data_IF_267208364987
#
_entry.id   IF_267208364987
#
_cell.length_a   1.000
_cell.length_b   1.000
_cell.length_c   1.000
_cell.angle_alpha   90.00
_cell.angle_beta   90.00
_cell.angle_gamma   90.00
#
_symmetry.space_group_name_H-M   'P 1'
#
loop_
_entity.id
_entity.type
_entity.pdbx_description
1 polymer ?
#
# COMPACT_ATOMS: atom_id res chain seq x y z
N UNK A 1 21.50 6.80 -4.96
CA UNK A 1 20.63 6.01 -5.09
C UNK A 1 20.58 4.12 -5.42
N UNK A 2 20.46 3.57 -5.07
CA UNK A 2 19.80 2.21 -5.74
C UNK A 2 18.44 1.24 -5.97
N UNK A 3 17.90 0.34 -6.16
CA UNK A 3 17.05 0.09 -6.06
C UNK A 3 15.84 -0.16 -5.04
N UNK A 4 16.57 -0.64 -3.93
CA UNK A 4 16.73 -0.91 -2.62
C UNK A 4 16.38 0.32 -2.10
N UNK A 5 17.11 1.28 -1.89
CA UNK A 5 16.16 2.78 -1.48
C UNK A 5 15.35 3.36 -2.17
N UNK A 6 14.85 2.56 -3.08
CA UNK A 6 13.57 3.50 -4.47
C UNK A 6 12.48 2.45 -3.53
N UNK A 7 12.80 1.20 -3.54
CA UNK A 7 11.74 0.12 -2.62
C UNK A 7 11.61 0.82 -1.24
N UNK A 8 12.44 0.96 -0.24
CA UNK A 8 11.97 1.65 0.89
C UNK A 8 11.53 2.75 0.95
N UNK A 9 11.80 3.49 0.01
CA UNK A 9 11.00 4.95 -0.03
C UNK A 9 8.96 5.05 -0.55
N UNK A 10 9.14 4.39 -1.45
CA UNK A 10 7.83 3.47 -1.95
C UNK A 10 7.15 2.96 -0.96
N UNK A 11 7.55 1.67 -0.04
CA UNK A 11 6.84 0.69 0.48
C UNK A 11 5.95 1.12 1.66
N UNK A 12 6.26 2.66 2.30
CA UNK A 12 5.55 3.05 3.08
C UNK A 12 4.54 3.46 2.96
N UNK A 13 4.41 4.04 1.97
CA UNK A 13 3.24 5.14 0.75
C UNK A 13 1.58 4.01 1.27
N UNK A 14 1.84 2.74 0.12
CA UNK A 14 0.44 2.40 0.02
C UNK A 14 0.41 1.94 1.99
N UNK A 15 0.96 1.39 2.48
CA UNK A 15 0.24 1.31 3.88
C UNK A 15 -0.12 2.46 4.59
N UNK A 16 0.98 3.53 4.88
CA UNK A 16 0.28 4.69 5.77
C UNK A 16 -1.20 5.13 4.48
N UNK A 17 -0.86 5.54 3.39
CA UNK A 17 -2.02 5.98 2.91
C UNK A 17 -3.38 5.19 3.07
N UNK A 18 -3.12 3.92 2.75
CA UNK A 18 -4.34 2.88 3.69
C UNK A 18 -4.86 3.16 4.52
N UNK A 19 -4.11 3.56 5.53
CA UNK A 19 -4.96 4.19 7.43
C UNK A 19 -5.76 5.48 6.58
N UNK A 20 -4.98 6.29 6.17
CA UNK A 20 -5.29 7.64 5.77
C UNK A 20 -6.55 7.27 5.56
N UNK A 21 -6.57 6.86 3.96
CA UNK A 21 -8.21 6.26 3.58
C UNK A 21 -9.30 5.67 4.32
N UNK A 22 -9.11 4.70 5.15
CA UNK A 22 -9.55 4.00 6.00
C UNK A 22 -10.10 5.21 7.01
N UNK A 23 -9.60 6.39 7.75
CA UNK A 23 -10.30 7.06 8.45
C UNK A 23 -11.09 8.09 7.69
N UNK A 24 -10.51 8.15 6.44
CA UNK A 24 -11.65 9.66 6.12
C UNK A 24 -12.61 8.80 5.52
N UNK A 25 -13.16 7.51 5.39
CA UNK A 25 -14.05 6.21 4.84
C UNK A 25 -14.72 6.41 6.06
N UNK A 26 -14.24 5.71 7.34
CA UNK A 26 -15.56 5.96 8.28
C UNK A 26 -15.40 7.27 8.63
N UNK A 27 -14.66 8.44 8.77
CA UNK A 27 -14.78 9.71 9.15
C UNK A 27 -16.15 10.21 8.41
N UNK A 28 -16.21 9.75 7.36
CA UNK A 28 -17.36 10.10 5.81
C UNK A 28 -18.69 9.43 6.04
N UNK A 29 -18.56 8.42 6.78
CA UNK A 29 -19.92 7.65 7.35
C UNK A 29 -20.45 8.15 9.15
N UNK A 30 -19.43 8.63 9.88
CA UNK A 30 -20.38 9.02 10.97
C UNK A 30 -20.32 10.61 10.93
N UNK A 31 -19.88 11.58 9.87
CA UNK A 31 -20.29 12.81 9.52
C UNK A 31 -21.50 12.90 8.48
N UNK A 32 -21.58 11.43 7.67
CA UNK A 32 -22.69 11.57 6.49
C UNK A 32 -21.97 12.50 5.38
N UNK A 33 -20.75 12.83 5.62
CA UNK A 33 -20.25 13.78 4.27
C UNK A 33 -19.72 13.16 3.00
N UNK A 34 -20.66 13.77 2.02
CA UNK A 34 -20.44 13.35 0.63
C UNK A 34 -18.71 13.56 0.18
N UNK A 35 -18.37 14.88 0.86
CA UNK A 35 -17.14 14.95 0.60
C UNK A 35 -16.30 14.53 1.04
N UNK A 36 -16.04 14.04 1.85
CA UNK A 36 -15.16 13.46 2.66
C UNK A 36 -14.87 11.73 2.07
N UNK A 37 -16.08 11.46 1.84
CA UNK A 37 -16.22 10.25 1.10
C UNK A 37 -15.44 10.81 -0.15
N UNK A 38 -15.67 10.97 -1.00
CA UNK A 38 -15.23 11.37 -2.16
C UNK A 38 -13.71 11.51 -1.84
N UNK A 39 -13.20 12.55 -0.95
CA UNK A 39 -11.61 12.79 -0.63
C UNK A 39 -11.13 11.15 -0.93
N UNK A 40 -12.03 10.23 0.05
CA UNK A 40 -11.02 9.28 1.02
C UNK A 40 -11.60 8.20 -0.58
N UNK A 41 -12.06 8.29 -1.52
CA UNK A 41 -12.57 6.97 -2.60
C UNK A 41 -11.50 7.93 -3.31
N UNK A 42 -10.84 9.14 -4.04
CA UNK A 42 -9.71 9.73 -4.70
C UNK A 42 -8.75 9.28 -4.13
N UNK A 43 -8.22 9.27 -3.05
CA UNK A 43 -6.78 8.80 -2.05
C UNK A 43 -6.70 7.68 -2.35
N UNK A 44 -7.96 6.28 -2.51
CA UNK A 44 -8.08 5.15 -2.46
C UNK A 44 -7.50 5.00 -3.89
N UNK A 45 -8.10 5.49 -4.83
CA UNK A 45 -7.43 5.16 -6.21
C UNK A 45 -5.96 5.28 -6.78
N UNK A 46 -5.37 6.57 -5.61
CA UNK A 46 -3.92 7.46 -5.40
C UNK A 46 -3.05 6.43 -5.08
N UNK A 47 -3.99 5.71 -3.89
CA UNK A 47 -2.67 4.96 -3.33
C UNK A 47 -2.71 3.49 -4.10
N UNK A 48 -3.67 3.13 -5.03
CA UNK A 48 -3.66 1.98 -5.52
C UNK A 48 -2.65 1.93 -7.03
N UNK A 49 -2.52 3.19 -7.24
CA UNK A 49 -1.88 3.56 -8.77
C UNK A 49 0.03 3.40 -7.89
N UNK A 50 0.08 3.64 -6.86
CA UNK A 50 1.31 4.28 -6.09
C UNK A 50 1.86 2.40 -5.86
N UNK A 51 0.71 1.89 -5.06
CA UNK A 51 0.79 0.28 -5.08
C UNK A 51 1.72 -0.59 -6.13
N UNK A 52 1.68 0.00 -7.51
CA UNK A 52 1.90 -0.91 -8.31
C UNK A 52 3.48 -0.59 -8.68
N UNK A 53 3.81 0.57 -8.79
CA UNK A 53 5.64 0.81 -8.77
C UNK A 53 6.40 0.29 -7.28
N UNK A 54 5.38 0.16 -6.59
CA UNK A 54 6.06 -0.56 -5.04
C UNK A 54 6.28 -1.69 -4.78
N UNK A 55 5.39 -2.48 -5.29
CA UNK A 55 5.56 -4.01 -6.36
C UNK A 55 6.37 -4.57 -6.97
N UNK A 56 6.51 -3.19 -8.28
CA UNK A 56 7.65 -3.80 -8.91
C UNK A 56 8.86 -3.28 -8.59
N UNK A 57 8.86 -2.88 -7.85
CA UNK A 57 10.43 -2.41 -7.29
C UNK A 57 10.84 -3.13 -6.25
N UNK A 58 9.97 -4.01 -5.80
CA UNK A 58 10.47 -5.30 -4.87
C UNK A 58 11.92 -5.99 -5.55
N UNK A 59 11.23 -6.73 -6.40
CA UNK A 59 12.59 -7.73 -7.44
C UNK A 59 13.96 -6.96 -7.63
N UNK A 60 13.84 -5.84 -8.27
CA UNK A 60 15.41 -5.02 -8.21
C UNK A 60 15.87 -4.53 -6.73
N UNK A 61 15.01 -4.48 -6.18
CA UNK A 61 15.52 -4.42 -4.56
C UNK A 61 16.35 -5.71 -4.00
N UNK A 62 15.37 -6.86 -3.67
CA UNK A 62 16.05 -8.28 -3.55
C UNK A 62 17.15 -8.57 -4.08
N UNK A 63 17.37 -8.09 -6.12
CA UNK A 63 18.68 -8.75 -6.26
C UNK A 63 19.64 -7.52 -5.90
N UNK A 64 19.91 -6.56 -4.72
CA UNK A 64 20.91 -5.94 -4.60
C UNK A 64 21.27 -6.46 -3.39
N UNK A 65 20.26 -7.33 -2.96
CA UNK A 65 20.32 -7.88 -1.32
C UNK A 65 21.29 -9.13 -1.90
N UNK A 66 20.85 -10.11 -2.85
CA UNK A 66 20.94 -11.61 -3.06
C UNK A 66 23.04 -11.41 -3.17
N UNK A 67 23.37 -10.10 -3.74
CA UNK A 67 25.00 -10.41 -3.45
C UNK A 67 25.92 -10.08 -2.65
N UNK A 68 25.02 -10.19 -0.70
CA UNK A 68 25.35 -9.87 -0.16
C UNK A 68 25.54 -11.23 0.98
N UNK A 69 26.27 -11.52 1.45
CA UNK A 69 25.72 -12.71 2.82
C UNK A 69 24.75 -12.41 3.43
N UNK A 70 23.32 -12.80 3.12
CA UNK A 70 22.10 -12.67 3.41
C UNK A 70 21.63 -13.34 4.70
N UNK A 71 22.02 -14.43 4.98
CA UNK A 71 21.56 -15.47 6.20
C UNK A 71 20.24 -15.83 6.31
N UNK A 72 19.52 -16.07 7.45
CA UNK A 72 17.88 -15.43 7.93
C UNK A 72 17.13 -14.14 6.97
N UNK A 73 17.75 -13.53 6.61
CA UNK A 73 17.51 -12.56 5.26
C UNK A 73 16.35 -13.25 4.62
N UNK A 74 16.67 -14.11 3.95
CA UNK A 74 16.31 -14.47 2.50
C UNK A 74 14.81 -15.39 2.91
N UNK A 75 14.62 -15.97 3.85
CA UNK A 75 13.66 -16.24 4.27
C UNK A 75 12.57 -15.18 4.15
N UNK A 76 12.51 -14.04 4.93
CA UNK A 76 11.80 -12.98 5.41
C UNK A 76 11.67 -12.15 4.05
N UNK A 77 12.39 -12.10 3.08
CA UNK A 77 12.28 -11.48 1.92
C UNK A 77 11.25 -12.39 1.01
N UNK A 78 11.58 -13.85 0.84
CA UNK A 78 10.45 -14.81 0.04
C UNK A 78 9.14 -14.64 1.01
N UNK A 79 9.39 -14.82 2.01
CA UNK A 79 7.80 -14.47 3.23
C UNK A 79 7.08 -12.95 2.31
N UNK A 80 8.05 -12.01 2.53
CA UNK A 80 7.73 -10.54 2.30
C UNK A 80 6.50 -10.14 0.78
N UNK A 81 7.47 -11.47 0.03
CA UNK A 81 6.85 -11.25 -1.89
C UNK A 81 6.08 -12.14 -1.76
N UNK A 82 5.72 -13.40 -1.19
CA UNK A 82 4.91 -14.16 -1.20
C UNK A 82 3.50 -13.23 -0.80
N UNK A 83 3.52 -12.51 0.32
CA UNK A 83 2.50 -11.76 0.89
C UNK A 83 2.17 -10.04 -0.48
N UNK A 84 3.17 -9.44 -0.54
CA UNK A 84 3.38 -8.68 -1.54
C UNK A 84 1.94 -8.79 -2.57
N UNK A 85 2.23 -9.74 -3.39
CA UNK A 85 1.40 -10.09 -4.33
C UNK A 85 -0.36 -9.98 -4.64
N UNK A 86 -0.64 -10.84 -3.11
CA UNK A 86 -1.93 -10.66 -2.91
C UNK A 86 -2.28 -9.02 -2.15
N UNK A 87 -1.31 -8.42 -1.47
CA UNK A 87 -1.61 -7.51 -0.64
C UNK A 87 -1.92 -6.47 -2.01
N UNK A 88 -1.02 -6.22 -2.94
CA UNK A 88 -1.00 -5.16 -3.78
C UNK A 88 -2.26 -5.87 -4.45
N UNK A 89 -2.80 -6.82 -5.01
CA UNK A 89 -4.03 -7.55 -5.81
C UNK A 89 -5.36 -6.81 -5.26
N UNK A 90 -5.48 -6.57 -3.71
CA UNK A 90 -6.50 -6.87 -2.84
C UNK A 90 -6.58 -4.69 -3.18
N UNK A 91 -5.65 -3.97 -2.32
CA UNK A 91 -5.53 -2.68 -3.07
C UNK A 91 -5.97 -2.34 -4.08
N UNK A 92 -5.26 -2.84 -5.16
CA UNK A 92 -6.32 -2.72 -6.52
C UNK A 92 -7.67 -2.71 -6.71
N UNK A 93 -7.63 -3.99 -6.35
CA UNK A 93 -9.43 -4.01 -6.47
C UNK A 93 -10.14 -3.09 -5.79
N UNK A 94 -9.56 -2.48 -4.56
CA UNK A 94 -10.39 -1.53 -3.89
C UNK A 94 -10.21 -0.42 -4.27
N UNK A 95 -9.29 -0.17 -5.16
CA UNK A 95 -9.18 1.26 -6.00
C UNK A 95 -9.79 1.03 -6.98
N UNK A 96 -10.19 -0.01 -7.74
CA UNK A 96 -11.27 0.06 -9.08
C UNK A 96 -12.74 -0.06 -8.29
N UNK A 97 -12.98 -0.44 -7.26
CA UNK A 97 -14.28 -0.60 -6.64
C UNK A 97 -14.82 0.90 -6.11
N UNK A 98 -13.35 2.09 -5.72
CA UNK A 98 -13.64 3.47 -5.47
C UNK A 98 -13.74 4.04 -6.30
N UNK A 99 -13.13 3.49 -8.04
CA UNK A 99 -13.74 4.47 -8.90
C UNK A 99 -14.92 4.07 -9.68
N UNK A 100 -15.54 2.88 -9.19
CA UNK A 100 -16.99 2.70 -9.59
C UNK A 100 -17.89 3.36 -8.73
N UNK A 101 -17.26 3.99 -7.45
CA UNK A 101 -18.23 4.63 -6.28
C UNK A 101 -18.53 6.46 -7.12
N UNK A 102 -16.81 6.58 -7.20
CA UNK A 102 -16.61 8.42 -7.84
C UNK A 102 -17.58 8.14 -9.26
N UNK A 103 -17.72 7.16 -9.87
CA UNK A 103 -18.29 6.91 -11.12
C UNK A 103 -19.96 7.28 -10.90
N UNK A 104 -20.40 6.42 -9.92
CA UNK A 104 -21.81 6.36 -9.72
C UNK A 104 -22.31 7.69 -9.25
N UNK A 105 -21.24 8.09 -8.40
CA UNK A 105 -22.12 9.64 -7.57
C UNK A 105 -22.16 10.55 -8.77
N UNK A 106 -20.96 10.79 -10.12
CA UNK A 106 -21.48 12.00 -10.77
C UNK A 106 -22.24 11.94 -11.07
N UNK A 107 -23.62 11.22 -11.48
CA UNK A 107 -24.72 10.90 -11.95
C UNK A 107 -26.03 11.38 -11.10
N UNK A 108 -25.61 12.20 -9.82
CA UNK A 108 -26.19 12.70 -9.01
C UNK A 108 -27.33 11.67 -8.11
N UNK A 109 -26.87 10.34 -8.63
CA UNK A 109 -27.51 8.84 -7.63
C UNK A 109 -26.46 8.64 -6.81
N UNK A 110 -26.37 8.86 -5.44
CA UNK A 110 -25.61 8.24 -4.70
C UNK A 110 -25.03 7.06 -4.93
N UNK A 111 -23.34 6.46 -4.97
CA UNK A 111 -23.25 5.44 -4.72
C UNK A 111 -24.20 4.38 -3.85
N UNK A 112 -24.49 3.20 -4.69
CA UNK A 112 -25.49 2.26 -3.76
C UNK A 112 -24.97 1.69 -2.45
N UNK A 113 -25.07 2.14 -1.27
CA UNK A 113 -24.94 2.02 0.16
C UNK A 113 -24.20 0.52 0.51
N UNK A 114 -24.64 -0.41 -0.32
CA UNK A 114 -23.59 -1.92 -0.53
C UNK A 114 -22.82 -1.57 -1.02
N UNK A 115 -22.23 -1.25 -2.06
CA UNK A 115 -21.47 -0.60 -3.00
C UNK A 115 -20.13 -0.04 -2.49
N UNK A 116 -20.50 1.26 -1.41
CA UNK A 116 -19.62 2.01 -0.38
C UNK A 116 -19.43 1.35 0.63
N UNK A 117 -20.22 0.04 1.39
CA UNK A 117 -19.99 -0.75 2.67
C UNK A 117 -18.70 -1.82 2.08
N UNK A 118 -18.77 -2.79 0.88
CA UNK A 118 -18.11 -3.29 0.13
C UNK A 118 -16.60 -2.58 -0.34
N UNK A 119 -16.19 -1.48 -0.82
CA UNK A 119 -15.45 -0.46 -0.80
C UNK A 119 -14.95 -0.38 0.60
N UNK A 120 -15.42 0.33 1.46
CA UNK A 120 -14.94 0.26 2.93
C UNK A 120 -14.39 -1.04 2.99
N UNK A 121 -14.82 -2.27 3.46
CA UNK A 121 -14.39 -3.85 3.59
C UNK A 121 -13.13 -3.77 3.21
N UNK A 122 -13.43 -4.15 1.65
CA UNK A 122 -11.99 -4.24 0.66
C UNK A 122 -10.59 -3.24 0.90
N UNK A 123 -10.89 -2.20 1.74
CA UNK A 123 -9.72 -1.43 1.69
C UNK A 123 -9.87 -1.41 3.20
N UNK A 124 -10.25 -2.09 4.18
CA UNK A 124 -9.85 -3.01 5.62
C UNK A 124 -9.21 -3.77 5.42
N UNK A 125 -9.53 -4.48 4.31
CA UNK A 125 -8.76 -6.40 3.95
C UNK A 125 -7.37 -5.63 3.26
N UNK A 126 -7.17 -4.66 2.84
CA UNK A 126 -6.12 -4.40 1.69
C UNK A 126 -5.26 -3.69 3.08
N UNK A 127 -5.61 -3.10 3.92
CA UNK A 127 -4.80 -2.40 4.94
C UNK A 127 -4.21 -2.92 5.56
N UNK A 128 -5.40 -4.54 6.12
CA UNK A 128 -4.76 -5.51 7.45
C UNK A 128 -3.60 -6.58 6.20
N UNK A 129 -3.82 -6.74 5.05
CA UNK A 129 -2.66 -7.76 3.93
C UNK A 129 -1.27 -6.65 4.06
N UNK A 130 -1.95 -5.27 3.67
CA UNK A 130 -0.45 -4.41 3.64
C UNK A 130 0.72 -4.60 5.06
N UNK A 131 -0.07 -4.52 6.17
CA UNK A 131 0.11 -4.64 7.28
C UNK A 131 1.17 -6.11 7.69
N UNK A 132 0.30 -7.02 7.33
CA UNK A 132 0.90 -8.37 7.12
C UNK A 132 1.83 -8.53 6.31
N UNK A 133 2.06 -8.10 5.07
CA UNK A 133 2.93 -8.05 4.22
C UNK A 133 4.25 -7.34 5.07
N UNK A 134 4.18 -5.79 5.43
CA UNK A 134 5.03 -5.06 6.50
C UNK A 134 5.88 -5.90 7.38
N UNK A 135 4.79 -6.58 8.26
CA UNK A 135 5.73 -7.50 9.57
C UNK A 135 6.38 -8.41 9.30
N UNK A 136 6.65 -9.17 7.88
CA UNK A 136 7.58 -9.41 7.37
C UNK A 136 8.87 -8.78 6.46
N UNK A 137 8.68 -7.75 5.67
CA UNK A 137 9.40 -6.53 5.47
C UNK A 137 10.09 -5.96 6.60
N UNK A 138 9.52 -5.84 7.90
CA UNK A 138 10.16 -5.27 9.03
C UNK A 138 11.33 -6.16 9.61
N UNK A 139 11.33 -7.11 9.10
CA UNK A 139 12.44 -8.59 9.57
C UNK A 139 13.59 -8.69 8.88
N UNK A 140 13.60 -7.81 7.30
CA UNK A 140 14.70 -7.88 5.97
C UNK A 140 15.79 -6.75 6.95
N UNK A 141 16.81 -7.11 6.67
CA UNK A 141 17.87 -6.92 7.05
C UNK A 141 18.73 -6.27 5.89
N UNK A 142 18.41 -4.48 6.49
CA UNK A 142 18.91 -3.90 5.21
C UNK A 142 20.75 -3.29 5.37
N UNK A 143 21.63 -4.48 5.21
CA UNK A 143 22.74 -4.14 5.12
C UNK A 143 23.05 -2.64 3.69
N UNK A 144 22.80 -2.92 2.79
CA UNK A 144 23.32 -2.40 1.57
C UNK A 144 22.90 -0.82 1.93
N UNK A 145 21.98 -0.68 2.87
CA UNK A 145 22.03 1.44 3.32
C UNK A 145 22.67 1.71 4.57
N UNK A 146 23.68 0.70 5.08
CA UNK A 146 24.41 1.18 6.41
C UNK A 146 26.00 1.32 5.70
N UNK A 147 26.28 1.10 4.57
CA UNK A 147 27.90 1.18 4.65
C UNK A 147 28.44 2.46 3.78
N UNK A 148 27.39 3.96 4.05
CA UNK A 148 27.98 5.19 4.07
C UNK A 148 28.55 6.00 5.61
N UNK A 149 29.80 5.70 5.30
CA UNK A 149 30.28 6.91 6.38
C UNK A 149 29.47 7.93 6.48
N UNK A 150 29.08 8.77 7.80
CA UNK A 150 28.26 9.65 7.96
C UNK A 150 29.07 10.89 7.55
N UNK A 151 28.57 11.68 6.71
CA UNK A 151 28.99 13.08 6.39
C UNK A 151 29.87 13.68 7.27
N UNK A 152 31.26 13.68 7.26
CA UNK A 152 31.65 14.71 8.33
C UNK A 152 31.32 15.93 8.65
N UNK A 153 31.14 16.32 9.81
CA UNK A 153 30.39 17.61 10.38
C UNK A 153 31.69 18.44 10.18
#
# INVERSE_FOLDING_TARGET
MNNAHIHLVLNHIPIIGLGIVLFLLVLAELKRSVDIRRAGWILLILIGIIAIPTYFTGDPAEQVLEHSPIGETEEWIQIHEERAGPATLITLASALLAGICLWKDRSKKLAPGPLIIITLLTALLAFGAMLWTAQAGGKIRHTEIRYAPPPGF
#
